data_IF_917144557334
#
_entry.id   IF_917144557334
#
_cell.length_a   1.000
_cell.length_b   1.000
_cell.length_c   1.000
_cell.angle_alpha   90.00
_cell.angle_beta   90.00
_cell.angle_gamma   90.00
#
_symmetry.space_group_name_H-M   'P 1'
#
loop_
_entity.id
_entity.type
_entity.pdbx_description
1 polymer ?
#
# COMPACT_ATOMS: atom_id res chain seq x y z
N UNK A 1 -12.67 -7.35 -17.29
CA UNK A 1 -12.31 -6.13 -16.43
C UNK A 1 -11.68 -6.70 -15.34
N UNK A 2 -10.32 -6.33 -15.12
CA UNK A 2 -9.63 -7.15 -14.21
C UNK A 2 -9.56 -6.24 -12.88
N UNK A 3 -9.57 -6.84 -11.57
CA UNK A 3 -9.22 -6.12 -10.28
C UNK A 3 -8.18 -6.46 -9.65
N UNK A 4 -7.38 -5.28 -9.45
CA UNK A 4 -6.09 -4.92 -8.88
C UNK A 4 -5.90 -4.22 -7.45
N UNK A 5 -5.61 -5.42 -6.25
CA UNK A 5 -5.40 -5.48 -5.32
C UNK A 5 -3.94 -4.48 -4.89
N UNK A 6 -4.25 -3.30 -4.61
CA UNK A 6 -2.60 -2.73 -4.78
C UNK A 6 -2.89 -2.36 -3.01
N UNK A 7 -1.75 -3.10 -2.24
CA UNK A 7 -1.28 -3.09 -1.19
C UNK A 7 0.21 -2.23 -0.29
N UNK A 8 -0.22 -1.08 0.09
CA UNK A 8 0.45 -0.12 0.64
C UNK A 8 1.56 -0.35 1.75
N UNK A 9 2.32 -0.36 1.59
CA UNK A 9 3.61 -0.75 2.54
C UNK A 9 3.77 -0.27 3.94
N UNK A 10 4.40 -0.46 4.72
CA UNK A 10 4.58 -0.30 6.65
C UNK A 10 5.70 -0.46 6.98
N UNK A 11 6.65 -0.29 7.53
CA UNK A 11 8.06 -0.45 8.53
C UNK A 11 7.96 -1.75 8.50
N UNK A 12 9.47 -2.24 8.44
CA UNK A 12 9.94 -3.47 8.64
C UNK A 12 10.95 -3.73 9.30
N UNK A 13 11.21 -4.69 10.39
CA UNK A 13 12.69 -4.79 11.53
C UNK A 13 13.74 -4.48 10.01
N UNK A 14 14.84 -4.28 10.45
CA UNK A 14 16.25 -4.34 9.76
C UNK A 14 16.33 -5.86 9.24
N UNK A 15 15.97 -6.91 9.76
CA UNK A 15 16.06 -8.55 9.54
C UNK A 15 14.77 -8.92 8.52
N UNK A 16 14.37 -7.96 8.32
CA UNK A 16 12.97 -8.22 7.11
C UNK A 16 11.67 -8.35 7.64
N UNK A 17 11.50 -8.58 9.17
CA UNK A 17 10.46 -8.96 9.51
C UNK A 17 9.10 -7.67 9.50
N UNK A 18 8.04 -8.45 8.66
CA UNK A 18 7.10 -7.65 8.81
C UNK A 18 6.30 -7.21 9.41
N UNK A 19 6.14 -5.71 10.24
CA UNK A 19 5.94 -5.13 11.76
C UNK A 19 4.29 -5.79 11.14
N UNK A 20 3.09 -5.37 12.35
CA UNK A 20 1.54 -5.78 12.74
C UNK A 20 1.23 -4.74 11.65
N UNK A 21 1.27 -4.08 11.38
CA UNK A 21 0.45 -2.63 10.39
C UNK A 21 0.53 -3.24 9.12
N UNK A 22 1.54 -4.43 8.90
CA UNK A 22 2.14 -5.14 7.69
C UNK A 22 1.01 -5.57 7.39
N UNK A 23 1.40 -6.97 8.05
CA UNK A 23 0.31 -8.23 8.35
C UNK A 23 -0.88 -7.45 8.41
N UNK A 24 -1.78 -6.95 8.95
CA UNK A 24 -2.59 -6.27 9.44
C UNK A 24 -3.25 -6.00 7.42
N UNK A 25 -2.42 -5.36 7.07
CA UNK A 25 -2.80 -5.13 5.24
C UNK A 25 -2.16 -6.08 4.63
N UNK A 26 -2.15 -7.12 4.47
CA UNK A 26 -1.24 -8.17 3.93
C UNK A 26 -2.62 -8.99 4.01
N UNK A 27 -3.23 -9.48 5.45
CA UNK A 27 -4.49 -10.29 5.46
C UNK A 27 -5.56 -9.64 5.57
N UNK A 28 -5.65 -8.09 5.43
CA UNK A 28 -7.16 -7.56 4.66
C UNK A 28 -7.07 -7.86 3.09
N UNK A 29 -5.78 -7.85 2.52
CA UNK A 29 -5.61 -8.47 1.07
C UNK A 29 -6.20 -10.13 0.75
N UNK A 30 -5.49 -10.61 1.54
CA UNK A 30 -5.78 -12.28 1.31
C UNK A 30 -7.24 -12.30 1.54
N UNK A 31 -7.98 -11.71 2.66
CA UNK A 31 -9.83 -11.86 2.64
C UNK A 31 -10.46 -11.04 1.39
N UNK A 32 -9.68 -10.10 1.15
CA UNK A 32 -10.76 -9.85 0.15
C UNK A 32 -10.18 -9.91 -1.86
N UNK A 33 -9.13 -11.03 -1.25
CA UNK A 33 -8.98 -11.42 -3.32
C UNK A 33 -9.27 -12.59 -3.15
N UNK A 34 -9.79 -12.47 -4.76
CA UNK A 34 -10.95 -13.69 -5.41
C UNK A 34 -10.35 -14.07 -7.12
N UNK A 35 -10.64 -15.02 -7.18
CA UNK A 35 -9.81 -15.67 -8.34
C UNK A 35 -10.27 -14.75 -9.21
N UNK A 36 -8.92 -14.84 -10.15
CA UNK A 36 -8.74 -13.31 -11.13
C UNK A 36 -8.48 -12.25 -10.95
N UNK A 37 -8.67 -11.91 -10.00
CA UNK A 37 -7.49 -10.40 -8.97
C UNK A 37 -6.09 -10.79 -9.37
N UNK A 38 -5.65 -9.48 -9.53
CA UNK A 38 -4.19 -9.68 -9.47
C UNK A 38 -3.69 -8.53 -8.41
N UNK A 39 -2.43 -8.99 -7.65
CA UNK A 39 -2.08 -7.94 -6.61
C UNK A 39 -0.57 -7.42 -7.12
N UNK A 40 -0.81 -5.71 -6.55
CA UNK A 40 0.58 -5.61 -6.63
C UNK A 40 0.76 -4.92 -5.31
N UNK A 41 2.34 -5.29 -4.98
CA UNK A 41 2.83 -4.81 -3.73
C UNK A 41 3.61 -4.10 -3.82
N UNK A 42 3.40 -2.67 -2.75
CA UNK A 42 4.28 -1.65 -2.97
C UNK A 42 5.39 -1.86 -2.10
N UNK A 43 6.49 -0.71 -2.09
CA UNK A 43 7.60 -0.43 -0.85
C UNK A 43 9.05 -1.07 -1.36
N UNK A 44 9.46 -0.07 -1.52
CA UNK A 44 11.27 -0.19 -1.59
C UNK A 44 12.02 -0.69 -0.36
N UNK A 45 13.27 0.67 -0.24
CA UNK A 45 13.74 0.98 0.81
C UNK A 45 13.56 2.60 1.11
N UNK A 46 14.26 2.76 2.90
CA UNK A 46 14.36 3.75 3.20
C UNK A 46 14.77 3.69 4.31
N UNK A 47 15.26 5.27 4.97
CA UNK A 47 16.06 4.86 6.69
C UNK A 47 15.19 4.72 7.19
N UNK A 48 13.65 4.97 7.51
CA UNK A 48 12.70 5.06 8.73
C UNK A 48 11.85 4.03 8.16
N UNK A 49 12.09 3.37 7.35
CA UNK A 49 10.90 2.28 6.53
C UNK A 49 11.37 0.79 6.00
N UNK A 50 12.24 0.63 5.55
CA UNK A 50 12.85 -0.83 5.27
C UNK A 50 14.23 -0.35 5.03
N UNK A 51 15.05 -1.12 6.09
CA UNK A 51 16.48 -1.32 5.71
C UNK A 51 17.25 -2.60 5.36
N UNK A 52 16.27 -3.97 5.77
CA UNK A 52 16.76 -4.85 5.06
C UNK A 52 16.99 -5.04 4.00
N UNK A 53 17.42 -6.71 4.01
CA UNK A 53 17.96 -6.99 2.94
C UNK A 53 17.29 -6.64 1.17
N UNK A 54 15.76 -7.13 1.47
CA UNK A 54 14.24 -7.26 0.48
C UNK A 54 14.07 -6.13 0.93
N UNK A 55 13.53 -5.72 -0.22
CA UNK A 55 12.23 -5.00 -0.32
C UNK A 55 10.89 -5.17 0.12
N UNK A 56 10.37 -3.94 0.59
CA UNK A 56 8.79 -4.25 1.74
C UNK A 56 8.20 -5.14 0.42
N UNK A 57 8.11 -4.67 -0.61
CA UNK A 57 7.31 -5.63 -1.43
C UNK A 57 7.60 -7.01 -1.67
N UNK A 58 8.46 -7.14 -1.96
CA UNK A 58 9.26 -8.44 -2.06
C UNK A 58 9.01 -9.38 -0.64
N UNK A 59 8.86 -8.61 0.27
CA UNK A 59 8.38 -9.38 2.05
C UNK A 59 6.78 -9.62 1.65
N UNK A 60 6.05 -8.71 1.37
CA UNK A 60 4.97 -8.65 1.11
C UNK A 60 3.99 -10.18 0.28
N UNK A 61 4.84 -10.00 -0.77
CA UNK A 61 4.64 -10.89 -1.84
C UNK A 61 4.70 -12.52 -1.52
N UNK A 62 5.94 -12.65 -0.32
CA UNK A 62 6.46 -13.55 0.29
C UNK A 62 5.41 -13.97 1.24
N UNK A 63 5.24 -12.91 1.59
CA UNK A 63 4.31 -13.70 3.23
C UNK A 63 2.83 -14.26 2.18
N UNK A 64 1.93 -13.30 1.54
CA UNK A 64 0.46 -13.69 0.61
C UNK A 64 0.88 -15.01 -0.08
N UNK A 65 2.06 -15.50 -0.67
CA UNK A 65 2.48 -16.64 -1.04
C UNK A 65 2.21 -17.92 -0.35
N UNK A 66 2.87 -17.72 1.13
CA UNK A 66 2.81 -18.37 2.10
C UNK A 66 1.02 -18.30 2.56
N UNK A 67 0.69 -17.75 2.78
CA UNK A 67 -1.20 -17.47 2.52
C UNK A 67 -1.70 -17.88 1.96
N UNK A 68 -0.95 -18.57 0.62
CA UNK A 68 -2.22 -19.29 -0.46
C UNK A 68 -2.25 -18.40 -1.32
N UNK A 69 -1.90 -17.62 -1.69
CA UNK A 69 -1.73 -17.26 -3.11
C UNK A 69 -1.20 -17.19 -4.07
N UNK A 70 -1.63 -17.36 -5.07
CA UNK A 70 -0.78 -18.54 -6.15
C UNK A 70 0.51 -17.06 -7.25
N UNK A 71 1.35 -17.62 -7.13
CA UNK A 71 2.90 -16.47 -7.69
C UNK A 71 2.37 -16.04 -9.13
N UNK A 72 2.03 -16.30 -9.64
CA UNK A 72 1.61 -16.17 -11.10
C UNK A 72 0.20 -14.58 -11.01
N UNK A 73 -0.43 -14.18 -10.24
CA UNK A 73 -1.23 -13.16 -9.91
C UNK A 73 -0.64 -11.86 -9.52
N UNK A 74 0.74 -12.01 -9.15
CA UNK A 74 1.56 -10.98 -8.66
C UNK A 74 2.14 -10.25 -9.79
N UNK A 75 1.57 -9.00 -9.93
CA UNK A 75 2.43 -7.82 -10.89
C UNK A 75 3.75 -7.66 -10.19
N UNK A 76 4.23 -6.85 -11.31
CA UNK A 76 5.91 -5.98 -10.88
C UNK A 76 5.51 -5.15 -9.85
N UNK A 77 6.88 -5.87 -8.83
CA UNK A 77 7.00 -4.12 -7.38
C UNK A 77 6.71 -2.97 -7.63
N UNK A 78 5.78 -2.00 -7.22
CA UNK A 78 5.96 -1.00 -6.91
C UNK A 78 7.21 -0.64 -6.07
N UNK A 79 8.69 -0.47 -6.11
CA UNK A 79 9.42 -0.24 -5.48
C UNK A 79 9.66 1.35 -4.54
N UNK A 80 8.40 1.43 -4.21
CA UNK A 80 8.46 3.11 -3.71
C UNK A 80 9.08 3.72 -2.07
N UNK A 81 9.30 4.95 -2.15
CA UNK A 81 9.92 5.27 -0.78
C UNK A 81 9.24 6.27 -0.09
N UNK A 82 7.58 6.56 -0.52
CA UNK A 82 6.45 7.13 0.62
C UNK A 82 5.05 7.07 -0.53
N UNK A 83 3.91 7.47 0.08
CA UNK A 83 3.06 7.22 -0.56
C UNK A 83 2.69 8.16 -1.84
N UNK A 84 3.38 9.08 -2.36
CA UNK A 84 3.18 9.71 -3.24
C UNK A 84 3.89 9.21 -4.36
N UNK A 85 5.24 8.19 -4.23
CA UNK A 85 5.77 7.42 -4.67
C UNK A 85 5.26 6.11 -5.00
N UNK A 86 4.41 5.82 -4.07
CA UNK A 86 3.65 4.42 -4.60
C UNK A 86 2.60 4.46 -5.68
N UNK A 87 2.11 6.20 -5.40
CA UNK A 87 1.15 6.16 -6.38
C UNK A 87 1.75 6.40 -8.21
N UNK A 88 2.71 6.81 -8.03
CA UNK A 88 3.60 7.33 -9.34
C UNK A 88 3.96 5.50 -9.27
N UNK A 89 4.85 4.97 -8.90
CA UNK A 89 5.08 3.78 -9.38
C UNK A 89 4.01 2.80 -9.83
N UNK A 90 3.11 2.66 -8.97
CA UNK A 90 1.90 1.89 -9.50
C UNK A 90 1.11 2.47 -10.78
N UNK A 91 1.25 3.76 -11.19
CA UNK A 91 0.89 4.33 -12.05
C UNK A 91 1.39 3.95 -13.96
N UNK A 92 2.72 3.84 -13.86
CA UNK A 92 3.64 3.56 -14.41
C UNK A 92 3.64 2.18 -14.76
N UNK A 93 3.08 0.82 -13.51
CA UNK A 93 2.84 -0.36 -13.57
C UNK A 93 1.30 -0.55 -14.45
N UNK A 94 0.77 0.26 -13.97
CA UNK A 94 -1.01 0.16 -14.65
C UNK A 94 -1.11 0.34 -15.80
N UNK A 95 0.19 0.81 -16.81
CA UNK A 95 0.11 1.06 -18.25
C UNK A 95 0.08 0.02 -18.98
N UNK A 96 0.72 -1.05 -18.85
CA UNK A 96 1.02 -2.51 -18.43
C UNK A 96 -0.59 -3.15 -19.00
N UNK A 97 -1.25 -2.89 -18.11
CA UNK A 97 -2.19 -3.55 -17.67
C UNK A 97 -4.27 -2.79 -18.38
N UNK A 98 -4.34 -3.46 -19.30
CA UNK A 98 -5.52 -3.00 -20.06
C UNK A 98 -7.05 -2.95 -19.18
N UNK A 99 -8.14 -1.89 -18.97
CA UNK A 99 -9.03 -2.10 -18.47
C UNK A 99 -9.19 -3.01 -17.42
N UNK A 100 -8.78 -2.13 -15.87
CA UNK A 100 -8.96 -2.83 -14.45
C UNK A 100 -9.54 -1.84 -13.56
N UNK A 101 -9.74 -2.23 -12.62
CA UNK A 101 -10.20 -1.45 -11.30
C UNK A 101 -9.38 -1.63 -10.30
N UNK A 102 -9.18 -1.03 -9.39
CA UNK A 102 -7.88 -0.41 -8.56
C UNK A 102 -8.58 -0.80 -7.37
N UNK A 103 -8.16 -1.72 -6.56
CA UNK A 103 -8.77 -1.68 -4.71
C UNK A 103 -7.38 -1.67 -3.99
N UNK A 104 -7.45 -0.49 -3.63
CA UNK A 104 -6.38 0.51 -2.71
C UNK A 104 -6.33 -0.03 -1.07
N UNK A 105 -5.36 -0.80 -0.73
CA UNK A 105 -5.31 -1.29 0.65
C UNK A 105 -4.24 -0.35 1.88
N UNK A 106 -4.50 -0.03 2.64
CA UNK A 106 -4.29 0.38 3.54
C UNK A 106 -4.56 0.59 4.97
N UNK A 107 -4.00 1.16 5.97
CA UNK A 107 -4.27 1.15 7.61
C UNK A 107 -5.55 1.82 7.65
N UNK A 108 -6.44 1.67 8.52
CA UNK A 108 -7.50 2.90 8.58
C UNK A 108 -7.35 4.24 8.94
N UNK A 109 -6.20 4.50 10.39
CA UNK A 109 -5.86 5.78 10.17
C UNK A 109 -4.86 6.62 9.15
N UNK A 110 -4.89 5.62 8.08
CA UNK A 110 -3.81 6.61 6.83
C UNK A 110 -4.97 6.31 5.47
N UNK A 111 -6.11 6.06 5.79
CA UNK A 111 -6.98 6.17 4.90
C UNK A 111 -7.18 7.71 3.83
N UNK A 112 -6.78 8.58 4.96
CA UNK A 112 -7.69 9.71 4.28
C UNK A 112 -6.89 10.28 3.28
N UNK A 113 -5.41 10.08 3.41
CA UNK A 113 -3.97 10.50 3.09
C UNK A 113 -3.95 9.68 1.87
N UNK A 114 -4.16 8.73 1.72
CA UNK A 114 -3.59 8.08 0.59
C UNK A 114 -4.97 8.05 -0.63
N UNK A 115 -6.02 8.46 -0.10
CA UNK A 115 -7.08 8.56 -0.83
C UNK A 115 -7.37 9.98 -1.16
N UNK A 116 -6.60 11.13 -0.56
CA UNK A 116 -6.32 12.43 -1.40
C UNK A 116 -5.40 12.46 -2.31
N UNK A 117 -4.16 11.38 -2.37
CA UNK A 117 -2.74 11.13 -2.89
C UNK A 117 -3.16 10.16 -4.57
N UNK A 118 -3.96 9.17 -4.16
CA UNK A 118 -4.02 8.54 -5.34
C UNK A 118 -5.76 8.98 -5.87
N UNK A 119 -6.34 9.77 -5.22
CA UNK A 119 -7.65 10.16 -6.32
C UNK A 119 -6.90 11.26 -7.52
N UNK A 120 -5.70 12.58 -6.91
CA UNK A 120 -5.23 13.24 -8.37
C UNK A 120 -4.20 11.93 -8.84
N UNK A 121 -3.75 10.88 -8.58
CA UNK A 121 -2.55 10.35 -9.69
C UNK A 121 -3.28 9.36 -10.48
N UNK A 122 -3.92 8.70 -10.02
CA UNK A 122 -4.99 7.69 -11.31
C UNK A 122 -6.44 8.53 -10.94
N UNK A 123 -6.70 9.58 -11.19
CA UNK A 123 -7.48 9.92 -11.69
C UNK A 123 -8.38 8.96 -12.87
N UNK A 124 -7.58 8.71 -13.94
CA UNK A 124 -8.32 8.17 -14.70
C UNK A 124 -8.66 6.59 -14.39
N UNK A 125 -8.32 5.98 -13.77
CA UNK A 125 -8.60 4.63 -12.99
C UNK A 125 -9.93 4.71 -12.21
N UNK A 126 -10.72 3.67 -12.56
CA UNK A 126 -11.95 3.22 -11.39
C UNK A 126 -11.43 2.84 -10.15
N UNK A 127 -11.33 3.14 -8.83
CA UNK A 127 -10.53 2.76 -7.96
C UNK A 127 -11.97 2.67 -6.77
N UNK A 128 -11.62 1.72 -5.43
CA UNK A 128 -12.00 2.07 -4.34
C UNK A 128 -11.16 1.72 -3.37
N UNK A 129 -11.29 1.96 -1.67
CA UNK A 129 -10.29 2.27 -0.50
C UNK A 129 -10.73 1.10 0.44
N UNK A 130 -9.78 -0.07 0.81
CA UNK A 130 -10.19 -0.59 1.69
C UNK A 130 -8.97 -0.29 2.92
N UNK A 131 -9.75 0.01 3.96
CA UNK A 131 -9.47 0.23 5.39
C UNK A 131 -9.01 -1.16 6.08
N UNK A 132 -7.49 -1.65 6.07
CA UNK A 132 -7.54 -2.78 6.97
C UNK A 132 -7.34 -1.88 8.44
N UNK A 133 -8.18 -2.69 9.71
CA UNK A 133 -8.27 -2.41 10.69
C UNK A 133 -7.23 -2.13 11.63
N UNK A 134 -6.54 -1.58 12.28
CA UNK A 134 -5.48 -1.59 13.24
C UNK A 134 -5.74 -1.93 14.45
N UNK A 135 -4.97 -3.26 15.18
CA UNK A 135 -5.47 -3.66 16.23
C UNK A 135 -4.07 -3.01 17.81
N UNK A 136 -3.21 -2.22 17.04
CA UNK A 136 -2.44 -1.36 18.33
C UNK A 136 -3.31 -0.77 19.17
N UNK A 137 -2.57 -0.08 20.06
CA UNK A 137 -2.95 0.99 21.43
C UNK A 137 -3.54 2.03 21.46
N UNK A 138 -4.46 2.55 21.74
CA UNK A 138 -4.92 3.79 21.27
C UNK A 138 -4.11 4.74 21.88
N UNK A 139 -2.87 4.89 21.82
CA UNK A 139 -2.30 5.79 22.41
C UNK A 139 -1.10 5.98 21.02
N UNK A 140 -0.82 5.27 20.74
CA UNK A 140 -0.43 4.82 18.98
C UNK A 140 -0.83 5.03 18.09
N UNK A 141 -2.47 4.02 17.95
CA UNK A 141 -3.12 4.62 17.16
C UNK A 141 -3.26 6.63 17.22
N UNK A 142 -3.74 7.40 18.18
CA UNK A 142 -3.64 8.67 17.95
C UNK A 142 -2.40 9.71 17.59
N UNK A 143 -1.34 9.22 18.04
CA UNK A 143 0.34 9.69 17.33
C UNK A 143 -0.15 9.39 15.62
N UNK A 144 -0.83 8.48 15.26
CA UNK A 144 -0.41 8.19 13.96
C UNK A 144 -1.46 9.06 13.05
N UNK A 145 -2.98 9.41 14.03
CA UNK A 145 -4.03 9.90 13.54
C UNK A 145 -3.50 11.26 13.47
N UNK A 146 -2.98 12.02 14.47
CA UNK A 146 -2.04 13.39 14.45
C UNK A 146 -0.83 13.40 13.55
N UNK A 147 -0.22 12.32 12.86
CA UNK A 147 0.91 12.88 12.13
C UNK A 147 -0.03 12.66 11.07
N UNK A 148 -1.01 11.51 9.95
CA UNK A 148 -1.43 12.09 9.55
C UNK A 148 -2.12 13.58 9.23
N UNK A 149 -2.71 13.94 10.38
CA UNK A 149 -3.68 15.26 10.02
C UNK A 149 -2.75 16.58 8.82
N UNK A 150 -1.20 16.29 9.95
CA UNK A 150 -0.42 16.95 9.84
C UNK A 150 0.34 17.20 8.84
N UNK A 151 -0.01 15.84 7.71
CA UNK A 151 1.06 15.10 6.39
C UNK A 151 -0.44 15.98 5.71
N UNK A 152 -1.89 15.79 5.67
CA UNK A 152 -3.00 16.18 5.27
C UNK A 152 -2.84 17.68 5.18
N UNK A 153 -2.85 18.23 6.01
CA UNK A 153 -2.63 19.80 5.99
C UNK A 153 -1.67 20.11 5.54
N UNK A 154 -0.05 19.87 4.74
CA UNK A 154 0.63 19.87 4.36
C UNK A 154 0.65 19.75 2.79
N UNK A 155 -0.29 18.75 2.63
CA UNK A 155 -0.71 18.38 0.99
C UNK A 155 -1.51 19.16 0.21
N UNK A 156 -2.72 19.66 1.27
CA UNK A 156 -3.98 20.59 0.87
C UNK A 156 -3.20 21.95 0.95
N UNK A 157 -2.11 22.60 1.50
CA UNK A 157 -1.45 23.65 1.64
C UNK A 157 -0.36 23.85 0.14
N UNK A 158 0.28 23.11 0.14
CA UNK A 158 1.36 22.93 -0.65
C UNK A 158 1.24 22.10 -1.88
N UNK A 159 0.54 21.47 -2.01
CA UNK A 159 0.36 20.41 -3.34
C UNK A 159 1.23 19.17 -2.58
N UNK A 160 0.39 18.13 -3.80
CA UNK A 160 0.85 16.63 -3.16
C UNK A 160 2.61 16.66 -3.93
N UNK A 161 3.56 17.38 -3.97
CA UNK A 161 4.69 17.63 -4.89
C UNK A 161 6.07 18.03 -4.32
N UNK A 162 5.36 19.20 -3.11
CA UNK A 162 5.74 19.59 -2.24
C UNK A 162 7.05 18.96 -1.19
#
# INVERSE_FOLDING_TARGET
>A
MKNILIVLGSPNSPTGELGDLSLERLNCCKQNFKKGDLILCTGGWGKHFNISKYSHASLAKTYLIKKGIPEDVFLQFALSQNTVDDAVKVKEILKTVENCNLTIITSDFHLERVSLIFNEILKDYKKQFIAAKSTMDIDSYNQLVVHEKKAIQSIVKNGLYY
#
